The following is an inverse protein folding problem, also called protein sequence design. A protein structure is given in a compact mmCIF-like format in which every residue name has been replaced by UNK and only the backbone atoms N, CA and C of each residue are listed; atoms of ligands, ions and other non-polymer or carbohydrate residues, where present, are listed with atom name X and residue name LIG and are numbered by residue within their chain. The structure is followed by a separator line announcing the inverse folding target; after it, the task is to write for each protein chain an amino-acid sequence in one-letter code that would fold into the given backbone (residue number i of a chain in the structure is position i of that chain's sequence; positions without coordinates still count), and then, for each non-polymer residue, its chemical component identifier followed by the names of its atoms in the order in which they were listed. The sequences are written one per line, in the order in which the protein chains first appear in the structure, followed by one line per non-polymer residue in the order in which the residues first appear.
data_IF_214684600587
#
_entry.id   IF_214684600587
#
_cell.length_a   1.000
_cell.length_b   1.000
_cell.length_c   1.000
_cell.angle_alpha   90.00
_cell.angle_beta   90.00
_cell.angle_gamma   90.00
#
_symmetry.space_group_name_H-M   'P 1'
#
loop_
_entity.id
_entity.type
_entity.pdbx_description
1 polymer ?
#
# COMPACT_ATOMS: atom_id res chain seq x y z
N UNK A 1 21.56 -0.53 1.74
CA UNK A 1 20.75 -1.83 2.38
C UNK A 1 19.62 -2.28 1.79
N UNK A 2 19.14 -2.23 0.48
CA UNK A 2 17.77 -2.49 0.37
C UNK A 2 17.54 -3.73 -0.24
N UNK A 3 18.54 -4.12 -1.33
CA UNK A 3 19.19 -5.43 -1.94
C UNK A 3 18.70 -6.55 -1.49
N UNK A 4 19.43 -6.35 0.56
CA UNK A 4 19.34 -7.30 1.57
C UNK A 4 18.16 -7.72 1.77
N UNK A 5 16.70 -7.08 2.01
CA UNK A 5 15.83 -7.78 2.20
C UNK A 5 15.00 -8.37 1.31
N UNK A 6 14.97 -7.77 0.48
CA UNK A 6 14.09 -8.37 -0.84
C UNK A 6 14.91 -10.09 -1.47
N UNK A 7 16.26 -10.31 -1.15
CA UNK A 7 16.52 -11.39 -0.92
C UNK A 7 16.61 -12.26 0.06
N UNK A 8 16.21 -12.18 1.08
CA UNK A 8 15.91 -12.91 2.19
C UNK A 8 14.36 -13.51 2.22
N UNK A 9 13.46 -12.56 1.38
CA UNK A 9 11.95 -13.04 1.07
C UNK A 9 11.69 -14.26 0.71
N UNK A 10 10.97 -15.28 0.90
CA UNK A 10 10.62 -16.55 0.80
C UNK A 10 10.09 -16.00 -1.36
N UNK A 11 10.55 -16.65 -2.08
CA UNK A 11 10.42 -16.15 -3.47
C UNK A 11 9.27 -16.85 -3.68
N UNK A 12 7.55 -16.57 -4.04
CA UNK A 12 6.99 -17.07 -4.70
C UNK A 12 7.15 -17.16 -5.93
N UNK A 13 6.03 -18.06 -6.65
CA UNK A 13 6.27 -17.95 -7.89
C UNK A 13 5.04 -17.64 -8.86
N UNK A 14 5.15 -17.24 -9.68
CA UNK A 14 4.04 -16.61 -10.32
C UNK A 14 3.40 -17.35 -10.61
N UNK A 15 3.09 -18.34 -10.87
CA UNK A 15 1.65 -19.66 -11.10
C UNK A 15 1.07 -20.50 -9.88
N UNK A 16 1.88 -19.91 -8.57
CA UNK A 16 1.08 -19.48 -7.17
C UNK A 16 0.89 -18.86 -6.83
N UNK A 17 1.00 -17.55 -7.16
CA UNK A 17 0.20 -16.41 -7.18
C UNK A 17 -1.42 -16.09 -7.88
N UNK A 18 -1.07 -16.83 -9.23
CA UNK A 18 -2.09 -17.28 -9.79
C UNK A 18 -2.79 -17.97 -9.10
N UNK A 19 -2.86 -18.86 -8.85
CA UNK A 19 -3.25 -20.06 -8.40
C UNK A 19 -4.06 -20.12 -7.15
N UNK A 20 -3.45 -19.10 -6.14
CA UNK A 20 -4.01 -18.65 -4.95
C UNK A 20 -5.39 -17.80 -5.52
N UNK A 21 -5.17 -16.94 -6.02
CA UNK A 21 -6.29 -15.80 -6.71
C UNK A 21 -7.22 -16.94 -7.40
N UNK A 22 -7.43 -17.45 -8.09
CA UNK A 22 -8.33 -18.39 -8.51
C UNK A 22 -9.03 -19.09 -7.28
N UNK A 23 -8.48 -19.44 -6.56
CA UNK A 23 -8.84 -19.96 -5.52
C UNK A 23 -9.91 -18.90 -4.57
N UNK A 24 -9.56 -17.75 -4.20
CA UNK A 24 -9.95 -16.37 -3.64
C UNK A 24 -11.31 -16.34 -4.78
N UNK A 25 -10.90 -16.44 -5.67
CA UNK A 25 -12.05 -15.81 -6.90
C UNK A 25 -13.19 -17.15 -6.55
N UNK A 26 -12.45 -18.17 -6.73
CA UNK A 26 -13.70 -19.53 -6.43
C UNK A 26 -14.73 -19.37 -5.22
N UNK A 27 -13.97 -18.85 -4.08
CA UNK A 27 -14.59 -18.99 -2.90
C UNK A 27 -15.32 -17.43 -2.52
N UNK A 28 -14.98 -16.61 -3.57
CA UNK A 28 -16.15 -15.23 -3.85
C UNK A 28 -17.09 -15.75 -4.41
N UNK A 29 -16.82 -16.43 -5.19
CA UNK A 29 -18.23 -16.78 -6.37
C UNK A 29 -19.12 -18.05 -6.25
N UNK A 30 -18.34 -18.56 -4.81
CA UNK A 30 -19.77 -19.64 -4.22
C UNK A 30 -20.77 -19.33 -3.67
N UNK A 31 -21.49 -19.93 -4.23
CA UNK A 31 -23.05 -19.89 -4.27
C UNK A 31 -23.16 -20.26 -2.69
N UNK A 32 -22.91 -21.10 -2.26
CA UNK A 32 -23.41 -21.79 -0.71
C UNK A 32 -22.91 -20.90 0.35
N UNK A 33 -22.13 -19.62 0.27
CA UNK A 33 -22.26 -18.71 1.30
C UNK A 33 -22.81 -17.38 1.14
N UNK A 34 -24.23 -17.27 0.34
CA UNK A 34 -25.52 -16.38 -0.13
C UNK A 34 -25.14 -15.09 -0.28
N UNK A 35 -24.03 -14.98 -0.78
CA UNK A 35 -23.63 -13.33 -1.24
C UNK A 35 -24.06 -12.51 -2.15
N UNK A 36 -24.71 -11.49 -1.77
CA UNK A 36 -25.06 -10.17 -2.89
C UNK A 36 -24.37 -10.39 -4.15
N UNK A 37 -25.20 -10.67 -4.90
CA UNK A 37 -24.61 -10.89 -6.62
C UNK A 37 -24.27 -9.61 -7.59
N UNK A 38 -24.64 -8.42 -6.63
CA UNK A 38 -23.74 -7.44 -7.31
C UNK A 38 -22.52 -7.20 -6.91
N UNK A 39 -23.03 -7.14 -5.62
CA UNK A 39 -21.43 -7.11 -4.55
C UNK A 39 -20.17 -7.80 -5.17
N UNK A 40 -20.68 -9.36 -5.43
CA UNK A 40 -19.69 -10.06 -5.64
C UNK A 40 -19.43 -9.89 -7.02
N UNK A 41 -20.00 -9.23 -8.07
CA UNK A 41 -19.49 -9.26 -9.66
C UNK A 41 -18.76 -7.67 -9.44
N UNK A 42 -19.39 -6.82 -8.47
CA UNK A 42 -18.40 -5.21 -8.01
C UNK A 42 -16.78 -5.91 -8.07
N UNK A 43 -17.02 -6.78 -6.97
CA UNK A 43 -16.09 -6.88 -6.49
C UNK A 43 -14.54 -8.14 -7.09
N UNK A 44 -15.52 -8.88 -8.02
CA UNK A 44 -14.82 -9.51 -8.61
C UNK A 44 -14.16 -8.50 -10.19
N UNK A 45 -14.45 -7.46 -10.42
CA UNK A 45 -14.47 -6.44 -11.49
C UNK A 45 -12.97 -5.73 -11.11
N UNK A 46 -13.12 -5.25 -9.27
CA UNK A 46 -12.05 -4.83 -8.84
C UNK A 46 -10.68 -5.71 -9.02
N UNK A 47 -10.82 -7.39 -8.55
CA UNK A 47 -10.14 -7.94 -8.63
C UNK A 47 -9.28 -8.09 -9.69
N UNK A 48 -10.16 -8.52 -10.57
CA UNK A 48 -9.71 -8.71 -12.12
C UNK A 48 -8.59 -7.39 -12.53
N UNK A 49 -9.24 -5.82 -12.45
CA UNK A 49 -8.31 -4.89 -12.94
C UNK A 49 -7.08 -4.77 -11.81
N UNK A 50 -7.34 -5.53 -10.48
CA UNK A 50 -5.69 -5.63 -9.67
C UNK A 50 -4.84 -6.32 -10.06
N UNK A 51 -5.33 -7.64 -10.62
CA UNK A 51 -4.89 -8.60 -11.31
C UNK A 51 -3.97 -8.21 -12.69
N UNK A 52 -4.81 -7.54 -13.54
CA UNK A 52 -4.31 -6.97 -15.09
C UNK A 52 -3.29 -5.81 -14.96
N UNK A 53 -2.99 -5.57 -13.35
CA UNK A 53 -2.24 -4.34 -13.00
C UNK A 53 -0.66 -4.65 -12.49
N UNK A 54 -1.05 -6.00 -11.89
CA UNK A 54 -0.14 -6.86 -11.45
C UNK A 54 0.72 -7.21 -12.88
N UNK A 55 0.18 -8.27 -13.73
CA UNK A 55 0.04 -9.16 -14.71
C UNK A 55 1.02 -7.85 -15.66
N UNK A 56 0.77 -6.88 -15.89
CA UNK A 56 1.39 -5.77 -16.71
C UNK A 56 2.33 -5.17 -16.27
N UNK A 57 2.50 -5.09 -15.05
CA UNK A 57 4.27 -4.58 -14.61
C UNK A 57 4.84 -5.72 -14.51
N UNK A 58 4.45 -7.34 -13.82
CA UNK A 58 5.44 -8.43 -14.49
C UNK A 58 5.87 -8.72 -15.57
N UNK A 59 4.88 -8.25 -16.54
CA UNK A 59 5.09 -8.83 -18.17
C UNK A 59 6.15 -7.65 -18.55
N UNK A 60 6.52 -6.31 -17.99
CA UNK A 60 7.52 -4.89 -18.45
C UNK A 60 9.11 -5.32 -18.35
N UNK A 61 9.19 -5.92 -17.40
CA UNK A 61 10.24 -6.46 -16.64
C UNK A 61 11.09 -7.90 -17.13
N UNK A 62 12.01 -7.61 -18.31
CA UNK A 62 13.17 -9.02 -19.17
C UNK A 62 13.50 -9.76 -17.83
N UNK A 63 14.66 -8.90 -17.01
CA UNK A 63 14.87 -9.76 -15.68
C UNK A 63 14.32 -10.57 -14.23
N UNK A 64 14.25 -11.57 -14.12
CA UNK A 64 13.01 -12.40 -13.40
C UNK A 64 13.61 -11.36 -11.88
N UNK A 65 14.47 -11.10 -11.50
CA UNK A 65 15.02 -10.52 -10.45
C UNK A 65 14.41 -9.50 -10.29
N UNK A 66 13.99 -8.11 -11.49
CA UNK A 66 13.37 -7.32 -11.39
C UNK A 66 11.44 -7.52 -11.24
N UNK A 67 11.38 -8.72 -11.69
CA UNK A 67 9.68 -9.31 -11.53
C UNK A 67 9.39 -9.69 -10.23
N UNK A 68 10.14 -9.95 -9.38
CA UNK A 68 10.16 -10.45 -8.27
C UNK A 68 9.40 -10.03 -6.93
N UNK A 69 9.65 -8.57 -6.56
CA UNK A 69 8.88 -7.55 -6.06
C UNK A 69 7.41 -8.06 -6.68
N UNK A 70 7.37 -7.25 -7.63
CA UNK A 70 5.84 -7.91 -7.98
C UNK A 70 5.07 -9.33 -7.75
N UNK A 71 5.65 -10.03 -8.26
CA UNK A 71 5.13 -11.49 -8.21
C UNK A 71 5.06 -11.81 -6.48
N UNK A 72 5.93 -10.96 -5.97
CA UNK A 72 5.68 -11.58 -4.30
C UNK A 72 3.94 -10.39 -3.86
N UNK A 73 4.42 -9.35 -4.33
CA UNK A 73 3.42 -8.53 -3.93
C UNK A 73 1.89 -9.21 -4.65
N UNK A 74 2.07 -9.79 -5.69
CA UNK A 74 0.79 -10.48 -6.13
C UNK A 74 0.34 -11.66 -5.32
N UNK A 75 1.01 -12.20 -4.76
CA UNK A 75 0.99 -13.43 -4.16
C UNK A 75 0.70 -13.22 -2.72
N UNK A 76 0.62 -11.71 -2.11
CA UNK A 76 0.41 -11.08 -0.52
C UNK A 76 -1.18 -10.73 -1.50
N UNK A 77 -1.48 -10.05 -1.76
CA UNK A 77 -2.52 -10.02 -2.56
C UNK A 77 -3.69 -11.17 -2.75
N UNK A 78 -3.61 -12.47 -3.34
CA UNK A 78 -4.06 -13.28 -3.78
C UNK A 78 -4.38 -14.01 -2.39
N UNK A 79 -3.07 -14.72 -1.77
CA UNK A 79 -3.44 -14.51 -0.60
C UNK A 79 -3.95 -14.40 0.62
N UNK A 80 -4.09 -13.11 0.56
CA UNK A 80 -4.99 -11.77 1.60
C UNK A 80 -6.23 -12.46 1.55
N UNK A 81 -6.82 -11.90 0.22
CA UNK A 81 -7.86 -12.26 -0.33
C UNK A 81 -9.16 -13.59 -0.06
N UNK A 82 -7.79 -14.76 -0.57
CA UNK A 82 -7.76 -16.46 -0.12
C UNK A 82 -8.44 -16.10 1.62
N UNK A 83 -7.28 -15.52 2.33
CA UNK A 83 -7.42 -16.20 3.77
C UNK A 83 -8.81 -15.57 4.32
N UNK A 84 -9.44 -13.98 3.60
CA UNK A 84 -10.02 -13.35 4.18
C UNK A 84 -11.57 -14.44 3.83
N UNK A 85 -11.82 -14.90 2.65
CA UNK A 85 -12.68 -15.57 2.44
C UNK A 85 -12.65 -16.91 2.44
N UNK A 86 -12.25 -17.27 2.90
CA UNK A 86 -11.89 -18.41 4.45
C UNK A 86 -12.50 -18.11 5.21
N UNK A 87 -11.62 -17.32 5.98
CA UNK A 87 -12.26 -17.16 7.63
C UNK A 87 -12.51 -15.84 8.13
N UNK A 88 -13.32 -15.12 7.28
CA UNK A 88 -13.55 -13.51 7.40
C UNK A 88 -13.55 -13.05 8.93
N UNK A 89 -13.81 -13.71 9.68
CA UNK A 89 -13.57 -14.00 11.30
C UNK A 89 -12.60 -13.53 12.20
N UNK A 90 -11.52 -13.92 11.33
CA UNK A 90 -10.54 -14.09 11.69
C UNK A 90 -9.41 -12.89 11.46
N UNK A 91 -9.67 -12.47 10.86
CA UNK A 91 -9.11 -10.87 9.92
C UNK A 91 -10.19 -9.91 9.77
N UNK A 92 -9.91 -9.19 10.88
CA UNK A 92 -10.44 -8.29 11.33
C UNK A 92 -10.32 -6.82 9.99
N UNK A 93 -8.82 -6.77 9.64
CA UNK A 93 -8.90 -5.82 8.91
C UNK A 93 -7.59 -6.50 7.43
N UNK A 94 -8.39 -7.02 6.96
CA UNK A 94 -8.01 -7.43 5.39
C UNK A 94 -6.46 -6.27 4.48
N UNK A 95 -6.86 -5.52 4.79
CA UNK A 95 -6.43 -4.30 3.81
C UNK A 95 -4.78 -4.04 4.87
N UNK A 96 -5.01 -3.99 5.88
CA UNK A 96 -4.02 -3.42 7.08
C UNK A 96 -3.15 -4.81 6.78
N UNK A 97 -3.50 -6.30 6.86
CA UNK A 97 -2.72 -7.39 6.35
C UNK A 97 -1.81 -7.56 5.36
N UNK A 98 -2.56 -6.87 3.98
CA UNK A 98 -1.75 -6.92 3.09
C UNK A 98 -0.70 -5.99 2.57
N UNK A 99 -1.04 -4.58 3.27
CA UNK A 99 -0.10 -3.44 3.70
C UNK A 99 0.96 -3.52 4.50
N UNK A 100 0.98 -4.52 5.57
CA UNK A 100 2.09 -5.15 6.56
C UNK A 100 2.79 -6.06 6.05
N UNK A 101 2.25 -7.22 5.33
CA UNK A 101 2.82 -7.73 4.90
C UNK A 101 3.80 -7.69 3.91
N UNK A 102 5.09 -8.50 4.40
CA UNK A 102 6.45 -8.76 4.23
C UNK A 102 7.08 -8.27 2.67
N UNK A 103 6.18 -8.76 2.07
CA UNK A 103 5.80 -9.11 0.68
C UNK A 103 5.13 -7.58 -0.31
N UNK A 104 4.36 -7.44 0.45
CA UNK A 104 4.50 -5.97 -0.20
C UNK A 104 4.93 -5.22 -0.77
N UNK A 105 4.72 -4.59 -2.31
CA UNK A 105 4.76 -3.36 -3.34
C UNK A 105 3.89 -2.78 -3.02
N UNK A 106 3.61 -1.32 -3.39
CA UNK A 106 2.75 -0.55 -4.07
C UNK A 106 2.47 -1.16 -5.43
N UNK A 107 1.50 -1.49 -6.10
CA UNK A 107 1.41 -1.39 -8.04
C UNK A 107 0.42 -0.50 -8.72
N UNK A 108 0.55 0.29 -9.31
CA UNK A 108 0.08 1.14 -10.43
C UNK A 108 -0.10 0.63 -11.18
N UNK A 109 -1.44 1.18 -11.72
CA UNK A 109 -2.09 0.60 -13.39
C UNK A 109 -0.99 1.08 -14.37
N UNK A 110 -0.16 2.01 -14.36
CA UNK A 110 0.86 2.41 -14.79
C UNK A 110 2.64 2.16 -14.30
N UNK A 111 3.13 2.03 -14.84
CA UNK A 111 4.95 1.99 -14.89
C UNK A 111 5.16 3.07 -13.51
N UNK A 112 4.50 4.50 -13.82
CA UNK A 112 5.21 5.85 -12.81
C UNK A 112 4.21 5.58 -11.71
N UNK A 113 3.15 4.80 -11.68
CA UNK A 113 2.31 5.03 -9.96
C UNK A 113 3.11 3.59 -9.54
N UNK A 114 4.17 2.72 -9.93
CA UNK A 114 4.37 1.34 -9.36
C UNK A 114 5.13 1.87 -8.37
N UNK A 115 5.84 0.52 -7.42
CA UNK A 115 6.94 0.78 -6.70
C UNK A 115 8.07 0.62 -7.92
N UNK A 116 8.77 1.30 -7.70
CA UNK A 116 10.52 1.25 -8.40
C UNK A 116 11.86 0.97 -7.34
N UNK A 117 12.45 0.92 -8.02
CA UNK A 117 13.79 0.63 -7.06
C UNK A 117 14.23 2.02 -6.45
N UNK A 118 14.25 2.97 -7.19
CA UNK A 118 14.62 4.11 -6.76
C UNK A 118 13.66 4.76 -5.90
N UNK A 119 12.64 3.97 -5.01
CA UNK A 119 11.79 4.39 -3.63
C UNK A 119 12.54 3.98 -3.06
N UNK A 120 13.26 2.72 -2.90
CA UNK A 120 13.86 2.04 -2.00
C UNK A 120 15.37 2.69 -1.77
N UNK A 121 15.95 3.39 -2.96
CA UNK A 121 17.11 3.94 -2.90
C UNK A 121 17.17 5.39 -2.31
N UNK A 122 15.80 6.63 -2.44
CA UNK A 122 15.64 7.61 -1.47
C UNK A 122 15.29 7.47 -0.22
N UNK A 123 14.33 5.91 -0.15
CA UNK A 123 13.99 6.42 1.55
C UNK A 123 15.46 5.65 2.20
N UNK A 124 16.65 4.58 1.96
CA UNK A 124 17.67 4.46 2.34
C UNK A 124 18.88 5.96 2.41
N UNK A 125 19.06 6.58 1.32
CA UNK A 125 19.24 7.90 1.26
C UNK A 125 19.05 9.06 2.17
N UNK A 126 17.65 9.23 2.38
CA UNK A 126 17.08 9.82 3.46
C UNK A 126 17.19 9.46 4.85
N UNK A 127 16.61 8.31 5.48
CA UNK A 127 17.63 7.57 6.42
C UNK A 127 18.74 7.69 6.97
N UNK A 128 19.61 7.94 5.90
CA UNK A 128 20.96 7.82 5.73
C UNK A 128 21.21 9.30 6.06
N UNK A 129 21.32 10.08 5.36
CA UNK A 129 21.05 11.26 5.20
C UNK A 129 20.44 12.31 6.92
N UNK A 130 19.29 11.47 7.56
CA UNK A 130 19.16 12.03 8.93
C UNK A 130 19.76 11.59 9.52
N UNK A 131 20.61 10.17 9.85
CA UNK A 131 21.77 10.00 10.48
C UNK A 131 22.83 10.72 10.57
N UNK A 132 23.48 11.13 9.08
CA UNK A 132 24.43 12.12 9.15
C UNK A 132 24.34 13.01 9.42
N UNK A 133 23.20 13.71 9.66
CA UNK A 133 22.69 14.94 10.36
C UNK A 133 22.43 15.04 11.77
N UNK A 134 22.07 14.18 12.53
CA UNK A 134 22.31 13.97 13.99
C UNK A 134 23.68 13.87 14.38
N UNK A 135 24.75 12.89 13.53
CA UNK A 135 25.82 13.13 13.61
C UNK A 135 26.71 14.23 13.63
N UNK A 136 26.26 14.93 12.62
CA UNK A 136 27.22 16.59 12.62
C UNK A 136 26.99 17.02 13.31
N UNK A 137 25.68 17.56 13.84
CA UNK A 137 25.31 17.98 15.24
C UNK A 137 26.49 17.51 16.49
N UNK A 138 25.91 16.14 16.75
CA UNK A 138 26.96 15.57 17.87
C UNK A 138 28.73 15.92 17.67
N UNK A 139 29.11 16.59 16.66
CA UNK A 139 30.47 16.75 16.36
C UNK A 139 30.82 18.44 16.98
N UNK A 140 29.69 19.27 16.51
CA UNK A 140 29.90 20.63 16.54
C UNK A 140 30.81 21.06 17.66
N UNK A 141 30.44 20.43 19.12
CA UNK A 141 31.14 20.95 19.68
C UNK A 141 32.82 20.00 19.92
N UNK A 142 33.07 19.17 19.21
CA UNK A 142 34.47 18.43 19.63
C UNK A 142 35.04 18.71 18.10
N UNK A 143 34.12 18.85 16.88
CA UNK A 143 35.66 19.30 15.84
C UNK A 143 34.63 19.97 14.88
N UNK A 144 34.63 21.29 14.38
CA UNK A 144 33.21 22.47 13.90
C UNK A 144 33.76 21.67 12.25
N UNK A 145 35.12 21.88 11.90
CA UNK A 145 35.58 21.83 10.51
C UNK A 145 34.55 20.25 9.86
N UNK A 146 35.43 19.11 10.87
CA UNK A 146 34.14 17.76 10.54
C UNK A 146 32.73 18.02 10.49
N UNK A 147 32.29 18.70 11.23
CA UNK A 147 30.92 19.12 11.65
C UNK A 147 30.62 19.38 10.54
N UNK A 148 31.14 20.65 9.66
CA UNK A 148 30.27 21.07 8.98
C UNK A 148 30.61 20.43 7.17
N UNK A 149 31.53 19.27 7.20
CA UNK A 149 31.90 18.39 6.25
C UNK A 149 30.65 17.26 6.26
N UNK A 150 30.55 16.66 7.30
CA UNK A 150 29.24 15.80 7.36
C UNK A 150 27.77 16.51 7.42
N UNK A 151 27.76 17.69 7.54
CA UNK A 151 26.27 18.67 7.41
C UNK A 151 26.57 18.86 6.00
N UNK A 152 27.71 19.26 4.91
CA UNK A 152 27.09 19.69 3.35
C UNK A 152 26.75 18.18 3.02
N UNK A 153 27.65 16.70 3.19
CA UNK A 153 27.43 15.52 2.77
C UNK A 153 26.05 15.09 3.14
N UNK A 154 25.21 15.05 4.29
CA UNK A 154 23.73 15.12 5.08
C UNK A 154 23.20 15.52 4.37
N UNK A 155 22.90 17.31 4.03
CA UNK A 155 22.16 18.21 2.89
C UNK A 155 21.77 17.43 1.52
N UNK A 156 23.19 16.89 1.18
CA UNK A 156 23.54 16.60 -0.72
C UNK A 156 22.60 15.41 -0.48
N UNK A 157 22.41 14.14 0.49
CA UNK A 157 21.54 13.21 0.69
C UNK A 157 20.22 13.67 0.81
N UNK A 158 19.95 14.42 1.46
CA UNK A 158 18.65 14.80 2.22
C UNK A 158 17.88 15.44 1.54
N UNK A 159 18.04 16.49 0.44
CA UNK A 159 17.56 17.29 -0.26
C UNK A 159 16.49 16.36 -1.64
N UNK A 160 17.73 15.78 -2.38
CA UNK A 160 16.88 14.85 -3.47
C UNK A 160 16.28 13.95 -2.70
N UNK A 161 16.43 12.93 -2.00
CA UNK A 161 15.77 11.89 -1.67
C UNK A 161 14.86 12.57 -0.98
N UNK A 162 14.69 13.53 -0.76
CA UNK A 162 13.25 14.20 0.26
C UNK A 162 12.27 14.44 -0.88
N UNK A 163 12.66 15.19 -1.55
CA UNK A 163 12.15 15.75 -2.95
C UNK A 163 11.56 13.92 -3.46
N UNK A 164 12.00 13.23 -3.54
CA UNK A 164 11.79 11.92 -4.68
C UNK A 164 10.81 11.40 -3.55
N UNK A 165 11.04 11.37 -2.03
CA UNK A 165 10.26 10.66 -1.49
C UNK A 165 8.64 11.42 -1.20
N UNK A 166 8.61 12.19 -1.16
CA UNK A 166 7.78 13.53 -0.78
C UNK A 166 6.51 13.54 -2.07
N UNK A 167 7.35 14.22 -3.16
CA UNK A 167 7.03 14.87 -4.21
C UNK A 167 6.77 13.83 -5.08
N UNK A 168 7.13 12.47 -5.11
CA UNK A 168 7.07 11.43 -6.52
C UNK A 168 6.54 9.65 -5.56
N UNK A 169 7.38 9.50 -4.76
CA UNK A 169 6.71 8.00 -4.11
C UNK A 169 5.50 8.32 -3.21
N UNK A 170 5.19 9.33 -2.33
CA UNK A 170 3.72 9.10 -1.38
C UNK A 170 3.00 9.49 -1.61
N UNK A 171 3.16 10.34 -3.04
CA UNK A 171 1.69 10.70 -3.96
C UNK A 171 1.49 9.15 -4.39
N UNK A 172 2.29 8.61 -5.09
CA UNK A 172 2.12 7.63 -6.03
C UNK A 172 1.22 5.88 -5.27
N UNK A 173 1.80 6.27 -4.24
CA UNK A 173 1.30 4.88 -3.13
C UNK A 173 0.39 5.37 -2.45
N UNK A 174 -0.35 6.78 -2.12
CA UNK A 174 -1.35 7.26 -1.74
C UNK A 174 -2.26 7.07 -2.77
N UNK A 175 -2.24 6.94 -4.45
CA UNK A 175 -3.41 6.88 -5.61
C UNK A 175 -3.14 5.40 -5.25
N UNK A 176 -2.46 4.51 -4.95
CA UNK A 176 -2.77 3.01 -5.16
C UNK A 176 -2.95 2.73 -3.66
N UNK A 177 -2.99 3.00 -2.55
CA UNK A 177 -3.48 2.87 -1.32
C UNK A 177 -5.22 2.92 -1.55
N UNK A 178 -5.79 4.27 -1.92
CA UNK A 178 -6.82 4.43 -2.24
C UNK A 178 -7.71 3.32 -3.16
N UNK A 179 -7.24 2.94 -4.11
CA UNK A 179 -7.67 1.71 -5.28
C UNK A 179 -7.62 0.62 -4.44
N UNK A 180 -7.06 0.03 -3.43
CA UNK A 180 -6.86 -0.83 -2.60
C UNK A 180 -8.01 -1.43 -1.20
N UNK A 181 -7.87 0.08 -0.61
CA UNK A 181 -9.15 0.85 -0.22
C UNK A 181 -10.10 0.34 -0.40
N UNK A 182 -10.65 0.76 -1.93
CA UNK A 182 -11.34 0.49 -2.38
C UNK A 182 -12.36 -1.18 -2.56
N UNK A 183 -11.07 -1.41 -2.99
CA UNK A 183 -10.94 -3.23 -2.93
C UNK A 183 -11.21 -4.04 -1.77
N UNK A 184 -10.84 -3.66 -1.04
CA UNK A 184 -10.80 -4.47 0.31
C UNK A 184 -12.08 -4.17 1.30
N UNK A 185 -13.01 -2.82 0.85
CA UNK A 185 -14.19 -2.38 1.71
C UNK A 185 -15.08 -3.41 0.66
N UNK A 186 -14.88 -3.26 -0.49
CA UNK A 186 -15.62 -4.33 -1.06
C UNK A 186 -15.88 -5.81 -0.45
N UNK A 187 -14.03 -6.19 -0.37
CA UNK A 187 -14.45 -7.36 -0.14
C UNK A 187 -15.03 -7.41 1.28
N UNK A 188 -14.95 -6.82 2.47
CA UNK A 188 -15.03 -6.88 3.51
C UNK A 188 -16.93 -6.36 3.57
N UNK A 189 -17.35 -5.58 2.44
CA UNK A 189 -18.86 -5.31 2.67
C UNK A 189 -19.69 -6.93 1.91
N UNK A 190 -18.93 -7.39 0.76
CA UNK A 190 -19.43 -8.87 0.32
C UNK A 190 -19.74 -9.73 1.85
N UNK A 191 -18.82 -10.09 2.57
CA UNK A 191 -18.56 -11.16 3.34
C UNK A 191 -19.45 -10.73 4.91
N UNK A 192 -19.43 -9.31 5.05
CA UNK A 192 -20.39 -8.99 5.83
C UNK A 192 -21.81 -9.38 5.94
N UNK A 193 -22.22 -9.22 4.82
CA UNK A 193 -23.41 -8.60 3.77
C UNK A 193 -24.31 -7.42 4.15
N UNK A 194 -22.76 -6.29 4.45
CA UNK A 194 -23.03 -4.99 4.74
C UNK A 194 -23.53 -4.53 3.38
N UNK A 195 -23.96 -3.07 3.78
CA UNK A 195 -23.78 -1.77 2.07
C UNK A 195 -22.33 -1.51 2.10
N UNK A 196 -22.34 -1.24 1.35
CA UNK A 196 -20.92 -1.14 0.23
C UNK A 196 -20.41 0.31 0.99
N UNK A 197 -19.69 0.65 1.92
CA UNK A 197 -19.73 2.16 1.94
C UNK A 197 -18.21 2.88 1.29
N UNK A 198 -18.51 4.17 0.25
CA UNK A 198 -17.36 4.58 -0.31
C UNK A 198 -16.27 4.87 0.19
N UNK A 199 -15.14 5.67 -0.10
CA UNK A 199 -14.00 5.35 0.82
C UNK A 199 -14.13 7.12 0.79
N UNK A 200 -15.30 7.86 0.85
CA UNK A 200 -15.11 9.47 0.50
C UNK A 200 -16.20 9.92 1.89
N UNK A 201 -17.26 8.97 2.18
CA UNK A 201 -18.08 9.78 3.77
C UNK A 201 -17.70 10.40 4.63
N UNK A 202 -16.23 10.39 4.72
CA UNK A 202 -15.71 10.85 6.01
C UNK A 202 -15.43 12.05 5.95
N UNK A 203 -15.37 13.04 5.29
CA UNK A 203 -15.22 14.16 5.31
C UNK A 203 -16.15 15.23 4.50
N UNK A 204 -17.31 15.92 5.09
CA UNK A 204 -18.39 16.87 4.92
C UNK A 204 -19.30 16.61 6.04
N UNK A 205 -19.73 17.26 7.04
CA UNK A 205 -20.86 18.14 7.56
C UNK A 205 -20.85 17.63 8.69
N UNK A 206 -20.19 18.40 9.46
CA UNK A 206 -20.26 18.87 11.12
C UNK A 206 -20.46 20.17 11.14
N UNK A 207 -21.32 20.57 10.70
CA UNK A 207 -21.98 22.25 10.60
C UNK A 207 -23.28 22.57 10.33
N UNK A 208 -24.33 22.37 10.84
CA UNK A 208 -25.07 22.94 11.52
C UNK A 208 -26.15 22.40 12.71
N UNK A 209 -25.69 22.66 14.02
CA UNK A 209 -26.54 22.69 14.63
C UNK A 209 -27.11 24.12 15.31
N UNK A 210 -28.08 24.62 14.66
CA UNK A 210 -29.01 25.65 14.94
C UNK A 210 -28.93 25.73 16.38
N UNK A 211 -28.80 26.80 17.09
CA UNK A 211 -29.36 27.34 18.14
C UNK A 211 -30.62 28.64 18.08
N UNK A 212 -31.42 27.50 18.24
CA UNK A 212 -32.80 28.55 18.52
C UNK A 212 -33.20 29.40 19.80
N UNK A 213 -32.20 30.75 19.96
CA UNK A 213 -33.10 31.37 20.92
C UNK A 213 -34.26 31.21 21.25
N UNK A 214 -34.82 30.92 21.94
CA UNK A 214 -36.79 30.97 22.09
C UNK A 214 -36.38 31.96 23.87
N UNK A 215 -37.14 33.25 23.52
CA UNK A 215 -37.25 33.63 24.47
C UNK A 215 -37.92 33.15 25.70
N UNK A 216 -37.71 34.14 27.33
CA UNK A 216 -38.57 34.24 28.44
C UNK A 216 -38.88 35.15 28.45
N UNK A 217 -40.07 35.37 28.50
CA UNK A 217 -41.04 36.41 28.98
C UNK A 217 -40.79 36.54 30.18
N UNK A 218 -40.09 37.09 31.20
CA UNK A 218 -41.39 37.14 32.70
C UNK A 218 -40.44 38.17 33.49
#
# INVERSE_FOLDING_TARGET
MARFFYRFLPKKSFLEAEQTLEQAKKLINSKDRGYDEKQVQTLIRLVDEREIAFRNQIGQFMKQSDQQPYINSFYAFAKTLKDYFENPSEIEDPLSRYHNSGLYCYVGETRDLSYTFADNASRAFLYSGLGLLVLSLMLIPVNLPLALITLGVSISFLAPSSYYTFGITRPNEALVYKKEEELFNTAVAVATHAPTHPANDEMSEDGEHHHKVQGFEQ
#
